data_IF_603811564173
#
_entry.id   IF_603811564173
#
_cell.length_a   1.000
_cell.length_b   1.000
_cell.length_c   1.000
_cell.angle_alpha   90.00
_cell.angle_beta   90.00
_cell.angle_gamma   90.00
#
_symmetry.space_group_name_H-M   'P 1'
#
loop_
_entity.id
_entity.type
_entity.pdbx_description
1 polymer ?
#
# COMPACT_ATOMS: atom_id res chain seq x y z
N UNK A 1 -0.66 0.79 0.77
CA UNK A 1 -1.51 1.99 0.58
C UNK A 1 -1.45 2.47 -1.20
N UNK A 2 -2.70 3.23 -1.21
CA UNK A 2 -2.99 3.66 -2.60
C UNK A 2 -1.79 5.13 -3.27
N UNK A 3 -0.84 5.41 -4.09
CA UNK A 3 -0.55 6.51 -4.42
C UNK A 3 -1.15 7.01 -5.61
N UNK A 4 -0.58 7.95 -6.05
CA UNK A 4 -1.02 8.62 -7.35
C UNK A 4 0.41 9.13 -7.90
N UNK A 5 0.09 8.62 -9.30
CA UNK A 5 1.18 8.83 -10.22
C UNK A 5 1.13 10.01 -11.14
N UNK A 6 2.02 10.43 -11.77
CA UNK A 6 2.31 11.79 -12.32
C UNK A 6 1.09 11.99 -13.10
N UNK A 7 0.44 10.63 -13.91
CA UNK A 7 -0.51 10.79 -15.07
C UNK A 7 -1.89 10.71 -14.09
N UNK A 8 -1.82 11.01 -12.84
CA UNK A 8 -3.24 10.92 -12.17
C UNK A 8 -3.89 9.51 -11.77
N UNK A 9 -2.98 8.20 -12.19
CA UNK A 9 -3.20 6.68 -11.90
C UNK A 9 -3.46 6.45 -10.30
N UNK A 10 -4.16 5.30 -10.00
CA UNK A 10 -4.10 4.71 -8.43
C UNK A 10 -3.10 3.92 -8.59
N UNK A 11 -2.11 3.85 -8.09
CA UNK A 11 -1.00 2.66 -7.84
C UNK A 11 -0.84 1.84 -6.26
N UNK A 12 -1.56 0.77 -6.67
CA UNK A 12 -0.92 -0.22 -5.10
C UNK A 12 0.05 0.28 -4.86
N UNK A 13 0.61 0.02 -3.65
CA UNK A 13 1.85 -0.10 -2.91
C UNK A 13 2.31 -0.40 -1.73
N UNK A 14 2.61 -1.80 -1.48
CA UNK A 14 2.80 -2.55 -0.32
C UNK A 14 3.78 -1.78 0.17
N UNK A 15 3.92 -1.08 1.70
CA UNK A 15 4.72 -0.86 3.02
C UNK A 15 4.71 -2.16 4.22
N UNK A 16 6.06 -1.33 4.68
CA UNK A 16 6.03 -2.43 6.24
C UNK A 16 5.55 -0.62 7.06
N UNK A 17 4.87 -0.92 8.25
CA UNK A 17 4.12 -0.22 9.40
C UNK A 17 5.18 -0.12 10.38
N UNK A 18 5.69 0.56 11.06
CA UNK A 18 6.79 1.12 11.85
C UNK A 18 5.96 1.10 13.04
N UNK A 19 5.45 2.76 13.51
CA UNK A 19 4.98 3.17 14.63
C UNK A 19 3.85 4.19 13.96
N UNK A 20 3.00 4.39 14.78
CA UNK A 20 1.81 5.30 14.84
C UNK A 20 1.52 6.36 16.31
N UNK A 21 1.68 7.57 15.77
CA UNK A 21 1.44 7.96 16.79
C UNK A 21 0.21 9.55 16.10
N UNK A 22 -0.57 10.25 17.35
CA UNK A 22 -1.60 11.00 17.21
C UNK A 22 -2.47 10.65 15.74
N UNK A 23 -2.37 9.46 15.12
CA UNK A 23 -3.30 9.59 14.02
C UNK A 23 -2.39 9.51 12.57
N UNK A 24 -1.28 9.43 12.85
CA UNK A 24 0.14 9.34 11.34
C UNK A 24 0.77 7.90 11.71
N UNK A 25 0.86 7.50 10.76
CA UNK A 25 1.40 5.76 11.25
C UNK A 25 2.82 6.20 10.19
N UNK A 26 3.65 6.14 10.46
CA UNK A 26 5.08 5.89 10.32
C UNK A 26 5.67 4.38 9.23
N UNK A 27 6.22 4.85 8.19
CA UNK A 27 6.12 3.58 7.40
C UNK A 27 8.16 3.02 7.66
N UNK A 28 8.42 1.85 7.25
CA UNK A 28 9.81 1.62 7.72
C UNK A 28 9.97 1.76 6.03
N UNK A 29 9.53 0.97 4.90
CA UNK A 29 9.82 0.89 3.71
C UNK A 29 9.00 1.16 2.96
N UNK A 30 8.78 0.98 1.36
CA UNK A 30 7.93 0.95 0.77
C UNK A 30 7.47 2.17 -0.27
N UNK A 31 7.85 3.05 0.56
CA UNK A 31 7.50 4.65 -0.10
C UNK A 31 8.49 4.88 0.01
N UNK A 32 8.68 6.12 -1.45
CA UNK A 32 9.81 7.71 -1.35
C UNK A 32 8.95 8.70 -1.03
N UNK A 33 9.72 9.60 -0.71
CA UNK A 33 9.44 11.15 -0.58
C UNK A 33 9.23 11.81 -1.89
N UNK A 34 7.84 12.33 -1.45
CA UNK A 34 7.62 13.56 -2.60
C UNK A 34 6.28 12.34 -2.74
N UNK A 35 6.17 11.30 -2.84
CA UNK A 35 4.96 10.68 -3.27
C UNK A 35 3.71 10.41 -2.73
N UNK A 36 2.37 11.18 -3.60
CA UNK A 36 1.56 10.87 -2.85
C UNK A 36 0.81 10.03 -2.78
N UNK A 37 -0.44 10.03 -1.17
CA UNK A 37 -0.95 9.25 -0.98
C UNK A 37 -2.33 9.51 -1.05
N UNK A 38 -3.21 8.57 -0.96
CA UNK A 38 -4.86 8.98 -0.93
C UNK A 38 -5.09 8.63 0.60
N UNK A 39 -5.72 10.20 0.93
CA UNK A 39 -6.12 10.23 2.23
C UNK A 39 -7.09 9.83 2.51
N UNK A 40 -8.41 10.24 1.61
CA UNK A 40 -9.53 10.41 1.94
C UNK A 40 -10.25 9.46 0.55
N UNK A 41 -11.59 8.86 1.03
CA UNK A 41 -12.11 7.80 -0.02
C UNK A 41 -11.51 6.91 -0.16
N UNK A 42 -10.74 6.21 0.09
CA UNK A 42 -9.68 5.07 0.31
C UNK A 42 -10.86 3.80 -0.26
N UNK A 43 -11.90 3.89 0.51
CA UNK A 43 -12.98 2.51 0.34
C UNK A 43 -13.23 2.57 -0.93
N UNK A 44 -13.94 3.65 -1.45
CA UNK A 44 -14.46 3.54 -2.72
C UNK A 44 -13.11 2.82 -3.99
N UNK A 45 -12.27 3.29 -3.85
CA UNK A 45 -11.07 3.49 -4.81
C UNK A 45 -10.86 1.84 -4.36
N UNK A 46 -10.48 1.32 -3.02
CA UNK A 46 -10.34 -0.46 -2.95
C UNK A 46 -11.28 -1.13 -3.04
N UNK A 47 -12.52 -1.03 -3.17
CA UNK A 47 -14.05 -1.62 -3.66
C UNK A 47 -13.96 -1.77 -5.34
N UNK A 48 -12.95 -0.75 -6.10
CA UNK A 48 -13.26 -0.73 -7.29
C UNK A 48 -12.05 -1.95 -7.75
N UNK A 49 -10.91 -1.36 -7.09
CA UNK A 49 -10.04 -2.46 -7.42
C UNK A 49 -9.99 -3.84 -7.06
N UNK A 50 -10.98 -3.85 -5.90
CA UNK A 50 -11.52 -6.01 -5.65
C UNK A 50 -12.12 -6.05 -6.62
N UNK A 51 -13.63 -5.80 -6.86
CA UNK A 51 -14.32 -5.59 -7.87
C UNK A 51 -13.92 -5.70 -9.21
N UNK A 52 -12.68 -5.06 -9.65
CA UNK A 52 -11.89 -4.98 -11.34
C UNK A 52 -11.41 -6.13 -11.29
N UNK A 53 -10.87 -7.31 -10.28
CA UNK A 53 -9.13 -7.74 -10.02
C UNK A 53 -8.06 -7.44 -10.14
N UNK A 54 -8.01 -6.05 -9.84
CA UNK A 54 -6.66 -5.26 -9.77
C UNK A 54 -6.24 -6.22 -9.16
N UNK A 55 -6.37 -5.89 -7.58
CA UNK A 55 -5.54 -6.61 -6.74
C UNK A 55 -5.14 -7.92 -6.55
N UNK A 56 -5.35 -8.69 -6.88
CA UNK A 56 -5.14 -9.95 -7.08
C UNK A 56 -4.44 -9.81 -7.83
N UNK A 57 -4.16 -9.18 -9.09
CA UNK A 57 -2.70 -9.33 -9.91
C UNK A 57 -1.77 -8.77 -9.47
N UNK A 58 -1.98 -7.81 -8.37
CA UNK A 58 -1.19 -6.71 -7.54
C UNK A 58 -0.55 -8.14 -6.64
N UNK A 59 -1.27 -8.62 -5.76
CA UNK A 59 -0.52 -10.07 -5.34
C UNK A 59 -0.22 -11.25 -5.78
N UNK A 60 -0.62 -11.61 -6.70
CA UNK A 60 0.08 -12.44 -7.85
C UNK A 60 1.24 -11.89 -8.61
N UNK A 61 1.68 -10.89 -8.07
CA UNK A 61 3.31 -9.90 -8.50
C UNK A 61 4.17 -10.01 -7.27
N UNK A 62 3.75 -10.18 -6.22
CA UNK A 62 4.45 -9.40 -5.11
C UNK A 62 5.02 -10.82 -4.48
N UNK A 63 7.01 -10.44 -4.73
CA UNK A 63 7.73 -12.10 -4.41
C UNK A 63 7.46 -12.09 -2.89
N UNK A 64 7.30 -12.72 -2.26
CA UNK A 64 6.56 -13.37 -0.66
C UNK A 64 7.46 -12.53 -0.01
N UNK A 65 7.10 -11.46 0.67
CA UNK A 65 7.18 -10.42 1.73
C UNK A 65 6.48 -11.13 3.20
N UNK A 66 5.85 -11.80 2.90
CA UNK A 66 5.35 -13.11 4.05
C UNK A 66 6.23 -13.66 4.68
N UNK A 67 7.14 -14.19 4.28
CA UNK A 67 8.30 -15.20 5.38
C UNK A 67 9.23 -14.25 6.25
N UNK A 68 9.06 -12.84 5.98
CA UNK A 68 9.89 -12.75 6.81
C UNK A 68 9.83 -11.57 8.14
N UNK A 69 8.91 -12.07 8.41
CA UNK A 69 8.25 -11.91 9.87
C UNK A 69 7.81 -12.93 11.03
N UNK A 70 8.57 -13.85 10.42
CA UNK A 70 7.75 -15.37 10.95
C UNK A 70 9.08 -16.04 11.98
N UNK A 71 10.21 -15.23 11.32
CA UNK A 71 11.33 -15.67 12.30
C UNK A 71 11.72 -14.24 13.44
N UNK A 72 11.45 -14.19 13.98
CA UNK A 72 11.34 -13.63 14.90
C UNK A 72 10.29 -14.27 16.53
N UNK A 73 10.84 -15.18 17.10
CA UNK A 73 10.22 -15.96 18.54
C UNK A 73 11.59 -16.76 18.60
#
# INVERSE_FOLDING_TARGET
>A
VITVDNEGRFVPKIVQVFQEYKGVTASRSGLQEGEKVVASGLFLIDSEANSSGALERIRAQAPDAAASAAHAH
#
